data_IF_762320890854
#
_entry.id   IF_762320890854
#
_cell.length_a   1.000
_cell.length_b   1.000
_cell.length_c   1.000
_cell.angle_alpha   90.00
_cell.angle_beta   90.00
_cell.angle_gamma   90.00
#
_symmetry.space_group_name_H-M   'P 1'
#
loop_
_entity.id
_entity.type
_entity.pdbx_description
1 polymer ?
#
# COMPACT_ATOMS: atom_id res chain seq x y z
N UNK A 1 13.25 0.24 8.80
CA UNK A 1 11.68 -0.25 9.09
C UNK A 1 12.33 -0.95 10.22
N UNK A 2 12.35 -1.31 11.55
CA UNK A 2 12.95 -1.85 12.62
C UNK A 2 11.67 -3.05 13.05
N UNK A 3 10.32 -2.63 12.79
CA UNK A 3 9.43 -3.71 12.72
C UNK A 3 8.62 -4.61 12.05
N UNK A 4 9.69 -4.75 11.01
CA UNK A 4 9.00 -6.00 10.48
C UNK A 4 10.37 -6.85 10.63
N UNK A 5 9.67 -8.11 10.65
CA UNK A 5 10.67 -9.32 10.71
C UNK A 5 10.59 -10.20 9.59
N UNK A 6 11.20 -11.17 9.31
CA UNK A 6 11.17 -11.76 8.12
C UNK A 6 10.87 -13.60 9.17
N UNK A 7 9.69 -13.82 8.61
CA UNK A 7 9.21 -14.79 9.64
C UNK A 7 10.41 -16.22 8.68
N UNK A 8 10.99 -17.13 10.08
CA UNK A 8 11.44 -18.49 9.05
C UNK A 8 10.68 -19.50 8.54
N UNK A 9 10.35 -20.04 7.29
CA UNK A 9 9.92 -21.09 6.95
C UNK A 9 9.78 -20.93 5.57
N UNK A 10 9.35 -22.05 4.73
CA UNK A 10 8.88 -22.02 3.22
C UNK A 10 7.72 -22.31 3.16
N UNK A 11 7.23 -20.68 2.71
CA UNK A 11 5.64 -21.12 2.58
C UNK A 11 5.53 -20.69 0.72
N UNK A 12 4.27 -21.58 0.69
CA UNK A 12 3.97 -21.56 -0.96
C UNK A 12 2.40 -21.38 -1.43
N UNK A 13 1.98 -21.20 -2.35
CA UNK A 13 1.05 -21.20 -3.24
C UNK A 13 0.43 -22.50 -3.41
N UNK A 14 -0.64 -23.35 -3.34
CA UNK A 14 -0.87 -24.20 -4.04
C UNK A 14 -0.57 -24.94 -5.59
N UNK A 15 0.04 -23.56 -6.16
CA UNK A 15 0.67 -23.70 -7.55
C UNK A 15 2.09 -23.64 -7.31
N UNK A 16 2.80 -23.58 -6.05
CA UNK A 16 4.18 -23.72 -5.94
C UNK A 16 4.52 -22.10 -5.65
N UNK A 17 3.92 -21.17 -6.36
CA UNK A 17 4.56 -20.06 -5.87
C UNK A 17 5.01 -19.29 -4.48
N UNK A 18 5.89 -18.77 -4.44
CA UNK A 18 6.81 -18.71 -3.22
C UNK A 18 5.79 -17.34 -2.17
N UNK A 19 5.53 -17.38 -1.06
CA UNK A 19 5.28 -16.60 -0.13
C UNK A 19 5.95 -16.10 0.85
N UNK A 20 6.83 -15.16 0.71
CA UNK A 20 7.35 -14.37 1.75
C UNK A 20 6.34 -13.93 2.85
N UNK A 21 6.72 -14.16 4.33
CA UNK A 21 5.94 -13.71 5.38
C UNK A 21 6.91 -13.05 6.29
N UNK A 22 6.00 -12.24 7.24
CA UNK A 22 6.73 -11.54 7.59
C UNK A 22 5.77 -11.32 8.90
N UNK A 23 6.59 -10.71 10.15
CA UNK A 23 6.31 -10.50 11.83
C UNK A 23 5.91 -8.98 12.07
N UNK A 24 4.99 -8.49 11.75
CA UNK A 24 4.91 -7.05 12.41
C UNK A 24 4.36 -6.62 13.99
N UNK A 25 5.86 -6.73 14.55
CA UNK A 25 6.48 -5.94 15.63
C UNK A 25 6.16 -4.73 16.09
N UNK A 26 5.35 -3.97 16.11
CA UNK A 26 4.97 -2.48 16.14
C UNK A 26 5.84 -1.86 17.67
N UNK A 27 5.73 -0.49 17.52
CA UNK A 27 6.51 -0.24 19.02
C UNK A 27 5.48 0.34 19.86
N UNK A 28 5.83 -0.28 20.98
CA UNK A 28 4.51 0.16 22.38
C UNK A 28 5.51 1.04 22.46
N UNK A 29 6.67 1.81 22.51
CA UNK A 29 7.23 3.40 23.23
C UNK A 29 6.74 4.20 22.67
N UNK A 30 6.60 5.18 23.65
CA UNK A 30 5.42 6.36 23.14
C UNK A 30 6.74 7.14 21.95
N UNK A 31 8.02 7.63 22.10
CA UNK A 31 8.06 8.05 21.20
C UNK A 31 8.43 7.77 20.04
N UNK A 32 8.56 6.41 19.76
CA UNK A 32 8.47 5.71 18.17
C UNK A 32 7.09 5.53 17.86
N UNK A 33 6.72 5.45 18.43
CA UNK A 33 4.99 5.42 17.62
C UNK A 33 4.54 7.26 17.97
N UNK A 34 4.59 8.01 18.66
CA UNK A 34 4.22 9.35 18.19
C UNK A 34 4.96 9.98 16.93
N UNK A 35 6.66 9.26 16.79
CA UNK A 35 7.28 9.86 15.22
C UNK A 35 6.49 8.77 14.32
N UNK A 36 5.91 7.66 14.48
CA UNK A 36 5.08 6.73 13.35
C UNK A 36 3.70 7.91 13.03
N UNK A 37 3.30 8.10 14.34
CA UNK A 37 2.16 8.66 14.19
C UNK A 37 2.14 10.10 13.01
N UNK A 38 3.17 10.74 13.10
CA UNK A 38 3.69 11.94 12.46
C UNK A 38 3.96 11.30 10.68
N UNK A 39 4.99 10.52 10.70
CA UNK A 39 4.55 9.73 9.55
C UNK A 39 3.51 9.73 8.68
N UNK A 40 2.65 8.81 9.38
CA UNK A 40 1.34 8.38 9.47
C UNK A 40 0.35 9.64 8.92
N UNK A 41 -0.24 10.71 9.34
CA UNK A 41 -0.64 11.50 9.22
C UNK A 41 0.18 12.33 8.38
N UNK A 42 1.16 12.68 7.96
CA UNK A 42 1.52 13.59 6.98
C UNK A 42 1.52 12.71 4.91
N UNK A 43 1.06 11.34 5.26
CA UNK A 43 0.28 10.35 3.65
C UNK A 43 -0.71 11.20 3.85
N UNK A 44 -1.61 12.20 4.72
CA UNK A 44 -2.81 12.11 4.55
C UNK A 44 -2.55 13.80 4.44
N UNK A 45 -1.83 14.54 4.78
CA UNK A 45 -1.90 16.21 4.81
C UNK A 45 -0.52 16.57 5.43
N UNK A 46 0.40 17.26 5.13
CA UNK A 46 1.90 17.75 5.55
C UNK A 46 1.18 18.86 6.77
N UNK A 47 2.25 18.46 8.03
CA UNK A 47 1.52 19.30 9.35
C UNK A 47 1.81 20.76 8.50
N UNK A 48 2.39 21.50 8.02
CA UNK A 48 2.03 22.86 7.87
C UNK A 48 0.97 22.89 6.39
N UNK A 49 0.42 22.47 6.56
CA UNK A 49 -0.70 22.77 5.16
C UNK A 49 -1.97 22.78 6.37
N UNK A 50 -2.28 21.76 7.37
CA UNK A 50 -3.27 21.61 7.77
C UNK A 50 -3.92 23.27 8.63
N UNK A 51 -3.00 24.25 9.09
CA UNK A 51 -3.18 25.23 9.45
C UNK A 51 -3.88 26.17 8.54
N UNK A 52 -3.71 25.87 7.21
CA UNK A 52 -3.75 26.79 6.02
C UNK A 52 -5.64 26.12 5.73
N UNK A 53 -5.34 24.93 5.60
CA UNK A 53 -6.82 24.47 5.16
C UNK A 53 -7.95 23.91 6.01
N UNK A 54 -7.63 23.92 7.30
CA UNK A 54 -8.71 24.01 8.47
C UNK A 54 -9.25 25.31 8.75
N UNK A 55 -10.70 25.25 9.08
CA UNK A 55 -11.33 26.53 9.18
C UNK A 55 -10.76 27.13 10.87
N UNK A 56 -10.90 28.36 10.69
CA UNK A 56 -10.43 28.76 11.97
C UNK A 56 -11.06 28.61 13.19
N UNK A 57 -12.34 27.75 13.50
CA UNK A 57 -13.09 27.17 14.51
C UNK A 57 -12.23 26.20 14.94
N UNK A 58 -11.94 25.11 14.03
CA UNK A 58 -11.46 23.90 14.07
C UNK A 58 -10.14 23.80 14.62
N UNK A 59 -9.75 22.89 15.55
CA UNK A 59 -8.51 22.44 16.28
C UNK A 59 -7.91 21.40 14.90
N UNK A 60 -6.48 21.48 15.10
CA UNK A 60 -6.07 20.46 14.15
C UNK A 60 -6.07 19.05 13.94
N UNK A 61 -6.55 18.77 14.89
CA UNK A 61 -7.47 17.05 15.56
C UNK A 61 -8.51 17.25 15.03
N UNK A 62 -8.97 17.86 15.00
CA UNK A 62 -10.49 18.06 14.45
C UNK A 62 -10.50 17.73 13.06
N UNK A 63 -9.82 18.74 12.45
CA UNK A 63 -9.47 18.32 11.26
C UNK A 63 -9.61 17.47 10.26
N UNK A 64 -8.37 16.48 10.84
CA UNK A 64 -7.86 15.63 10.85
C UNK A 64 -8.95 14.37 10.87
N UNK A 65 -9.93 14.24 12.01
CA UNK A 65 -10.61 13.39 11.93
C UNK A 65 -12.16 13.63 11.51
N UNK A 66 -12.36 14.60 10.79
CA UNK A 66 -13.71 15.06 10.47
C UNK A 66 -13.61 15.17 9.06
N UNK A 67 -12.71 15.67 8.37
CA UNK A 67 -12.24 15.95 6.69
C UNK A 67 -11.17 15.25 6.19
N UNK A 68 -10.46 14.99 6.99
CA UNK A 68 -8.92 14.34 6.38
C UNK A 68 -8.83 12.46 6.27
N UNK A 69 -9.26 11.69 7.79
CA UNK A 69 -9.35 10.62 7.81
C UNK A 69 -10.67 10.02 7.22
N UNK A 70 -10.28 8.66 7.11
CA UNK A 70 -11.54 7.84 7.00
C UNK A 70 -12.27 7.83 8.29
N UNK A 71 -13.65 7.25 8.92
CA UNK A 71 -14.33 7.58 9.92
C UNK A 71 -14.05 6.41 10.95
N UNK A 72 -13.77 6.61 12.45
CA UNK A 72 -13.50 5.29 13.00
C UNK A 72 -15.18 4.55 13.13
N UNK A 73 -16.06 4.71 12.82
CA UNK A 73 -17.64 4.22 12.71
C UNK A 73 -18.14 4.62 11.38
N UNK A 74 -19.15 3.63 11.44
CA UNK A 74 -20.24 3.71 10.20
C UNK A 74 -19.25 3.33 8.85
N UNK A 75 -20.36 3.17 7.34
CA UNK A 75 -20.21 3.03 6.29
C UNK A 75 -19.13 2.33 6.15
N UNK A 76 -18.18 2.88 4.83
CA UNK A 76 -17.22 2.79 4.39
C UNK A 76 -15.83 2.88 5.29
N UNK A 77 -16.21 3.68 6.25
CA UNK A 77 -14.74 4.32 7.50
C UNK A 77 -14.19 3.26 7.42
N UNK A 78 -14.18 2.12 8.50
CA UNK A 78 -13.66 1.31 8.94
C UNK A 78 -12.89 0.30 8.34
N UNK A 79 -13.60 0.48 7.30
CA UNK A 79 -12.54 -0.49 6.19
C UNK A 79 -12.02 0.23 5.22
N UNK A 80 -11.99 1.65 5.26
CA UNK A 80 -11.03 2.46 4.20
C UNK A 80 -9.76 2.79 5.34
N UNK A 81 -9.97 3.07 6.30
CA UNK A 81 -9.00 3.23 8.10
C UNK A 81 -7.67 1.65 7.78
N UNK A 82 -8.83 0.77 7.74
CA UNK A 82 -7.89 -0.54 7.67
C UNK A 82 -7.16 -0.98 6.10
N UNK A 83 -7.51 -0.66 5.08
CA UNK A 83 -7.24 -0.30 3.50
C UNK A 83 -5.78 0.54 3.65
N UNK A 84 -5.95 1.76 4.00
CA UNK A 84 -4.94 2.57 4.25
C UNK A 84 -4.06 2.28 4.93
N UNK A 85 -3.69 2.23 6.00
CA UNK A 85 -3.21 1.07 7.47
C UNK A 85 -2.41 0.52 6.18
N UNK A 86 -2.94 -0.59 5.41
CA UNK A 86 -2.31 -1.34 4.84
C UNK A 86 -1.23 -1.29 3.85
N UNK A 87 -1.80 -0.07 2.91
CA UNK A 87 -1.40 0.98 2.13
C UNK A 87 -0.18 1.08 2.26
N UNK A 88 -0.25 1.86 3.57
CA UNK A 88 1.13 2.30 3.60
C UNK A 88 2.19 1.44 4.24
N UNK A 89 1.94 0.36 5.30
CA UNK A 89 2.74 -0.36 5.37
C UNK A 89 3.23 -0.87 4.42
N UNK A 90 2.93 -1.61 3.41
CA UNK A 90 3.66 -1.87 2.27
C UNK A 90 4.22 -0.95 1.38
N UNK A 91 3.56 0.04 1.63
CA UNK A 91 4.50 1.45 1.07
C UNK A 91 5.82 1.93 1.82
N UNK A 92 5.88 1.77 3.04
CA UNK A 92 6.77 1.32 3.78
C UNK A 92 7.53 0.47 3.81
N UNK A 93 7.05 -1.30 4.00
CA UNK A 93 8.02 -1.92 3.13
C UNK A 93 8.83 -1.87 2.12
N UNK A 94 8.08 -1.43 1.10
CA UNK A 94 8.92 -1.33 -0.23
C UNK A 94 9.96 -0.06 0.16
N UNK A 95 10.00 1.08 0.62
CA UNK A 95 10.68 1.79 0.85
C UNK A 95 11.86 1.91 1.73
N UNK A 96 11.55 1.08 3.26
CA UNK A 96 13.07 0.83 3.88
C UNK A 96 12.92 -0.27 4.16
N UNK A 97 12.60 -1.57 3.41
CA UNK A 97 13.64 -2.99 3.30
C UNK A 97 13.72 -3.41 2.02
N UNK A 98 12.92 -2.85 0.88
CA UNK A 98 13.61 -3.46 -0.70
C UNK A 98 13.83 -2.14 -1.36
N UNK A 99 14.32 -0.61 -0.43
CA UNK A 99 14.81 0.09 -1.10
C UNK A 99 14.21 1.17 -2.52
N UNK A 100 12.66 0.78 -2.58
CA UNK A 100 12.33 1.66 -3.73
C UNK A 100 11.73 3.09 -3.25
N UNK A 101 11.91 4.10 -4.12
CA UNK A 101 11.22 5.70 -3.97
C UNK A 101 9.54 4.84 -3.90
N UNK A 102 9.11 5.91 -2.94
CA UNK A 102 7.82 5.74 -3.07
C UNK A 102 7.12 6.87 -2.81
N UNK A 103 5.99 7.79 -3.87
CA UNK A 103 5.74 9.17 -4.01
C UNK A 103 5.27 9.22 -3.26
N UNK A 104 4.08 8.33 -2.25
CA UNK A 104 3.09 8.62 -1.44
C UNK A 104 1.81 9.61 -1.97
N UNK A 105 1.46 9.82 -3.01
CA UNK A 105 0.32 10.97 -3.25
C UNK A 105 -1.37 10.45 -3.52
N UNK A 106 -1.20 8.90 -3.03
CA UNK A 106 -2.67 8.46 -2.69
C UNK A 106 -3.52 9.05 -1.61
N UNK A 107 -3.00 9.23 -0.56
CA UNK A 107 -3.71 9.23 0.71
C UNK A 107 -4.13 11.15 0.44
N UNK A 108 -3.08 11.79 0.18
CA UNK A 108 -3.15 13.02 0.54
C UNK A 108 -4.51 13.79 -0.95
N UNK A 109 -4.72 12.50 -1.44
CA UNK A 109 -5.18 13.28 -2.99
C UNK A 109 -7.21 12.65 -2.50
N UNK A 110 -7.25 12.32 -1.46
CA UNK A 110 -8.61 11.81 -1.29
C UNK A 110 -9.84 12.87 -0.91
N UNK A 111 -10.45 13.26 -1.96
CA UNK A 111 -11.71 13.85 -1.84
C UNK A 111 -13.09 13.97 -0.69
N UNK A 112 -13.59 12.95 -0.82
CA UNK A 112 -14.03 11.60 -0.07
C UNK A 112 -13.13 10.97 1.02
N UNK A 113 -13.40 11.40 2.19
CA UNK A 113 -12.61 10.86 3.33
C UNK A 113 -12.38 9.23 3.46
N UNK A 114 -13.43 8.62 3.43
CA UNK A 114 -14.29 7.22 3.43
C UNK A 114 -14.07 6.55 1.85
N UNK A 115 -13.42 7.12 0.71
CA UNK A 115 -12.91 6.27 -0.33
C UNK A 115 -11.75 6.34 -0.61
N UNK A 116 -11.47 5.29 -1.38
CA UNK A 116 -9.66 5.51 -1.82
C UNK A 116 -9.98 6.08 -3.58
N UNK A 117 -8.65 6.74 -3.58
CA UNK A 117 -8.72 6.81 -5.24
C UNK A 117 -8.31 5.73 -6.06
N UNK A 118 -9.16 6.16 -7.01
CA UNK A 118 -9.12 4.56 -8.29
C UNK A 118 -7.39 4.78 -8.93
N UNK A 119 -6.98 3.59 -8.78
CA UNK A 119 -5.37 2.99 -9.46
C UNK A 119 -5.18 2.10 -8.66
N UNK A 120 -3.97 1.70 -8.53
CA UNK A 120 -3.58 0.64 -8.07
C UNK A 120 -3.00 1.31 -6.59
N UNK A 121 -2.89 0.55 -5.35
CA UNK A 121 -2.90 0.94 -3.93
C UNK A 121 -1.38 1.54 -3.83
N UNK A 122 -0.60 0.29 -4.38
CA UNK A 122 0.91 0.91 -3.83
C UNK A 122 1.78 1.00 -5.38
N UNK A 123 2.75 2.18 -5.69
CA UNK A 123 4.00 1.91 -6.89
C UNK A 123 4.97 2.44 -6.37
N UNK A 124 5.59 1.72 -6.55
CA UNK A 124 7.35 1.87 -5.81
C UNK A 124 8.45 1.96 -7.09
N UNK A 125 9.24 2.96 -7.36
CA UNK A 125 10.33 3.22 -8.49
C UNK A 125 11.89 2.51 -7.76
N UNK A 126 12.48 1.35 -8.51
CA UNK A 126 13.85 1.63 -8.09
C UNK A 126 14.40 2.04 -9.19
N UNK A 127 15.35 3.24 -8.74
CA UNK A 127 16.38 3.77 -10.56
C UNK A 127 18.04 3.02 -9.58
N UNK A 128 18.45 2.15 -11.14
CA UNK A 128 19.67 1.86 -11.39
C UNK A 128 20.92 2.30 -11.13
N UNK A 129 20.34 3.92 -11.71
CA UNK A 129 21.29 4.95 -11.65
C UNK A 129 20.33 6.17 -11.52
N UNK A 130 20.12 6.91 -10.78
CA UNK A 130 19.92 8.07 -10.56
C UNK A 130 19.82 9.38 -11.81
N UNK A 131 21.59 8.55 -12.29
CA UNK A 131 21.51 9.72 -13.28
C UNK A 131 21.28 9.50 -14.92
N UNK A 132 19.92 8.09 -15.12
CA UNK A 132 19.50 8.16 -16.46
C UNK A 132 19.11 7.11 -16.50
N UNK A 133 18.10 6.43 -17.38
CA UNK A 133 17.10 5.38 -17.77
C UNK A 133 18.19 3.97 -17.49
N UNK A 134 17.61 3.31 -16.82
CA UNK A 134 18.44 1.74 -17.25
C UNK A 134 17.47 0.17 -17.44
N UNK A 135 18.21 -0.37 -18.30
CA UNK A 135 17.24 -1.59 -18.01
C UNK A 135 17.19 -2.23 -16.90
N UNK A 136 17.56 -1.87 -16.02
CA UNK A 136 17.65 -2.74 -14.67
C UNK A 136 16.99 -1.80 -13.64
N UNK A 137 16.33 -0.57 -13.99
CA UNK A 137 15.45 0.09 -13.49
C UNK A 137 13.96 -0.40 -13.01
N UNK A 138 13.15 -0.66 -12.11
CA UNK A 138 12.43 -1.73 -11.59
C UNK A 138 10.70 -0.52 -11.34
N UNK A 139 10.06 -1.03 -11.79
CA UNK A 139 8.47 -0.19 -11.42
C UNK A 139 7.86 -1.69 -11.02
N UNK A 140 7.19 -1.31 -9.90
CA UNK A 140 6.99 -2.34 -8.84
C UNK A 140 5.58 -1.71 -8.31
N UNK A 141 4.58 -2.44 -9.04
CA UNK A 141 2.73 -1.93 -8.54
C UNK A 141 2.29 -3.55 -7.26
N UNK A 142 1.94 -2.98 -6.27
CA UNK A 142 1.32 -3.72 -5.00
C UNK A 142 -0.27 -3.72 -5.14
N UNK A 143 -0.64 -4.98 -4.90
CA UNK A 143 -2.40 -4.53 -4.71
C UNK A 143 -2.35 -5.16 -3.36
N UNK A 144 -2.71 -4.55 -2.16
CA UNK A 144 -3.51 -4.65 -1.04
C UNK A 144 -4.26 -5.34 -0.35
N UNK A 145 -4.84 -6.36 0.46
CA UNK A 145 -5.59 -6.56 0.91
C UNK A 145 -5.59 -6.61 2.37
N UNK A 146 -6.58 -6.20 3.55
CA UNK A 146 -6.60 -6.18 4.61
C UNK A 146 -7.59 -7.05 5.64
N UNK A 147 -7.01 -8.16 6.57
CA UNK A 147 -8.02 -9.15 7.53
C UNK A 147 -8.08 -8.77 8.50
N UNK A 148 -8.38 -7.17 9.14
CA UNK A 148 -8.25 -7.26 10.35
C UNK A 148 -10.16 -7.66 11.47
N UNK A 149 -10.73 -8.09 10.72
CA UNK A 149 -11.48 -8.84 11.19
C UNK A 149 -11.46 -9.95 10.45
N UNK A 150 -12.99 -10.65 11.21
CA UNK A 150 -13.04 -12.04 10.72
C UNK A 150 -13.94 -12.07 8.94
N UNK A 151 -13.31 -12.92 8.52
CA UNK A 151 -13.61 -13.01 7.00
C UNK A 151 -13.11 -14.70 6.89
N UNK A 152 -14.44 -14.98 5.92
CA UNK A 152 -13.79 -16.78 5.13
C UNK A 152 -12.96 -16.07 4.13
N UNK A 153 -13.14 -15.00 3.99
CA UNK A 153 -12.08 -14.70 1.92
C UNK A 153 -10.66 -14.90 2.57
N UNK A 154 -10.31 -15.71 1.46
CA UNK A 154 -7.96 -15.50 1.19
C UNK A 154 -8.31 -14.52 0.58
N UNK A 155 -7.66 -13.62 1.76
CA UNK A 155 -7.27 -11.82 0.73
C UNK A 155 -6.20 -12.18 0.08
N UNK A 156 -5.17 -13.43 0.30
CA UNK A 156 -4.04 -13.38 -0.74
C UNK A 156 -4.50 -13.47 -1.97
N UNK A 157 -5.61 -14.39 -2.20
CA UNK A 157 -6.54 -15.04 -3.59
C UNK A 157 -6.87 -13.58 -3.96
N UNK A 158 -7.45 -12.96 -3.44
CA UNK A 158 -8.14 -11.46 -3.68
C UNK A 158 -7.27 -10.79 -3.98
N UNK A 159 -5.96 -10.26 -3.65
CA UNK A 159 -4.58 -9.63 -3.88
C UNK A 159 -4.26 -9.83 -5.37
N UNK A 160 -3.96 -11.58 -5.65
CA UNK A 160 -3.51 -11.42 -6.55
C UNK A 160 -4.62 -11.63 -7.64
N UNK A 161 -5.68 -11.52 -7.47
CA UNK A 161 -6.58 -11.28 -8.55
C UNK A 161 -7.22 -10.24 -9.25
N UNK A 162 -6.61 -9.24 -8.55
CA UNK A 162 -6.96 -7.66 -9.02
C UNK A 162 -5.68 -7.48 -9.26
N UNK A 163 -4.63 -7.76 -8.66
CA UNK A 163 -3.52 -7.59 -8.77
C UNK A 163 -2.81 -7.69 -10.12
N UNK A 164 -3.65 -9.02 -10.99
CA UNK A 164 -3.25 -9.24 -12.57
C UNK A 164 -4.21 -8.29 -13.67
N UNK A 165 -4.84 -6.86 -13.02
CA UNK A 165 -5.39 -5.98 -14.08
C UNK A 165 -4.49 -4.71 -13.83
N UNK A 166 -3.24 -4.37 -12.87
CA UNK A 166 -2.74 -3.27 -12.35
C UNK A 166 -2.08 -2.71 -13.80
N UNK A 167 -1.44 -3.77 -14.66
CA UNK A 167 -0.61 -3.59 -15.73
C UNK A 167 -1.59 -2.78 -16.46
N UNK A 168 -3.08 -3.12 -16.71
CA UNK A 168 -4.34 -1.83 -17.46
C UNK A 168 -4.08 -0.79 -16.95
N UNK A 169 -3.48 -0.82 -15.83
CA UNK A 169 -4.10 1.40 -15.57
C UNK A 169 -2.41 1.61 -15.02
N UNK A 170 -1.76 1.31 -15.69
CA UNK A 170 -0.15 1.58 -15.15
C UNK A 170 0.06 3.07 -15.61
N UNK A 171 -0.33 3.15 -16.64
CA UNK A 171 -0.16 4.68 -17.41
C UNK A 171 -1.11 5.65 -16.76
N UNK A 172 -2.24 5.37 -16.38
CA UNK A 172 -2.85 5.97 -15.41
C UNK A 172 -2.30 6.54 -14.27
N UNK A 173 -1.70 5.91 -13.22
CA UNK A 173 -1.28 6.04 -12.31
C UNK A 173 0.31 6.68 -12.22
N UNK A 174 0.42 6.17 -13.46
CA UNK A 174 2.28 7.23 -13.17
C UNK A 174 1.97 8.88 -14.05
N UNK A 175 0.70 8.86 -15.12
CA UNK A 175 0.14 10.22 -15.36
C UNK A 175 -0.10 10.88 -13.89
N UNK A 176 -0.59 10.42 -12.78
CA UNK A 176 -1.80 11.00 -12.15
C UNK A 176 -0.45 11.20 -11.08
N UNK A 177 0.28 10.58 -10.59
CA UNK A 177 1.99 10.56 -9.81
C UNK A 177 2.44 11.60 -10.12
N UNK A 178 2.95 11.65 -11.79
CA UNK A 178 3.93 12.77 -12.07
C UNK A 178 3.11 14.22 -11.95
N UNK A 179 1.40 14.57 -12.39
CA UNK A 179 1.01 15.68 -11.94
C UNK A 179 0.96 15.81 -10.47
N UNK A 180 1.26 15.38 -9.84
CA UNK A 180 1.31 15.22 -8.29
C UNK A 180 2.60 15.56 -7.69
N UNK A 181 3.59 14.78 -8.54
CA UNK A 181 4.77 15.74 -7.83
C UNK A 181 5.07 17.03 -8.31
N UNK A 182 4.93 17.74 -9.79
CA UNK A 182 4.45 18.68 -10.16
C UNK A 182 4.07 19.45 -9.50
N UNK A 183 2.30 19.27 -8.96
CA UNK A 183 1.85 20.09 -7.39
C UNK A 183 3.06 20.88 -6.54
N UNK A 184 3.05 19.71 -6.25
CA UNK A 184 4.22 19.50 -5.44
C UNK A 184 5.69 20.68 -5.41
N UNK A 185 6.06 20.91 -6.76
CA UNK A 185 7.33 21.44 -7.04
C UNK A 185 8.62 20.15 -6.93
N UNK A 186 8.19 19.14 -7.34
CA UNK A 186 9.28 18.08 -6.85
C UNK A 186 9.42 17.78 -8.24
N UNK A 187 10.38 18.69 -8.30
CA UNK A 187 11.18 17.91 -10.04
C UNK A 187 11.49 16.59 -10.10
N UNK A 188 12.33 16.19 -9.43
CA UNK A 188 13.00 14.91 -8.77
C UNK A 188 11.86 13.91 -9.36
N UNK A 189 10.85 13.75 -8.46
CA UNK A 189 10.10 13.30 -8.67
C UNK A 189 9.62 13.09 -10.08
N UNK A 190 9.07 14.63 -10.64
CA UNK A 190 8.63 14.49 -11.98
C UNK A 190 9.69 13.62 -13.09
N UNK A 191 10.85 14.30 -12.62
CA UNK A 191 11.89 13.13 -13.80
C UNK A 191 11.91 12.02 -13.54
N UNK A 192 12.08 11.27 -12.39
CA UNK A 192 11.73 9.74 -11.96
C UNK A 192 10.76 9.41 -12.39
N UNK A 193 9.61 9.42 -12.19
CA UNK A 193 8.28 8.86 -13.28
C UNK A 193 8.39 8.94 -14.70
N UNK A 194 8.89 10.07 -15.32
CA UNK A 194 9.22 10.13 -16.40
C UNK A 194 10.10 9.01 -17.15
N UNK A 195 11.27 8.66 -16.56
CA UNK A 195 12.07 7.54 -17.02
C UNK A 195 10.88 6.29 -17.23
N UNK A 196 9.94 5.75 -16.82
CA UNK A 196 8.86 4.70 -16.66
C UNK A 196 7.81 5.08 -17.80
N UNK A 197 7.72 6.90 -18.11
CA UNK A 197 6.14 6.31 -18.96
C UNK A 197 6.69 6.39 -20.39
N UNK A 198 7.57 6.25 -20.95
CA UNK A 198 8.08 5.78 -22.40
C UNK A 198 9.20 4.36 -22.29
N UNK A 199 8.17 3.10 -22.13
CA UNK A 199 8.90 1.52 -21.87
C UNK A 199 9.73 1.54 -23.18
N UNK A 200 9.34 1.73 -24.47
CA UNK A 200 9.72 1.73 -25.93
C UNK A 200 11.56 1.89 -25.88
N UNK A 201 11.29 3.42 -25.40
CA UNK A 201 13.10 4.16 -25.25
C UNK A 201 13.37 3.85 -24.07
N UNK A 202 12.96 3.74 -23.35
CA UNK A 202 13.42 3.54 -22.08
C UNK A 202 13.21 2.15 -20.76
N UNK A 203 13.25 1.33 -21.68
CA UNK A 203 12.90 -0.01 -21.24
C UNK A 203 13.14 -0.02 -19.92
N UNK A 204 12.39 -0.47 -19.09
CA UNK A 204 12.55 -1.39 -17.56
C UNK A 204 11.71 -2.59 -17.16
N UNK A 205 12.48 -3.33 -16.04
CA UNK A 205 11.63 -4.19 -15.68
C UNK A 205 10.49 -4.11 -14.60
N UNK A 206 9.05 -4.84 -15.15
CA UNK A 206 7.80 -4.48 -14.40
C UNK A 206 7.93 -5.92 -13.66
N UNK A 207 7.26 -5.59 -11.98
CA UNK A 207 7.45 -6.60 -11.11
C UNK A 207 5.63 -6.44 -10.50
N UNK A 208 5.17 -7.66 -10.00
CA UNK A 208 3.34 -7.01 -9.50
C UNK A 208 3.64 -7.55 -8.36
N UNK A 209 2.80 -7.40 -7.31
CA UNK A 209 3.02 -7.87 -5.73
C UNK A 209 1.27 -8.03 -5.64
N UNK A 210 0.92 -8.70 -4.68
CA UNK A 210 -0.10 -9.23 -4.05
C UNK A 210 0.24 -9.36 -2.46
N UNK A 211 -0.18 -8.46 -1.86
CA UNK A 211 -0.22 -7.98 -0.09
C UNK A 211 -1.32 -8.57 0.77
N UNK A 212 -1.56 -9.78 1.43
CA UNK A 212 -2.07 -9.68 2.70
C UNK A 212 -1.38 -9.16 4.23
N UNK A 213 -2.28 -8.63 4.59
CA UNK A 213 -1.85 -8.12 5.84
C UNK A 213 -3.29 -8.25 6.80
N UNK A 214 -2.57 -9.20 7.82
CA UNK A 214 -3.41 -10.22 8.62
C UNK A 214 -3.68 -9.53 10.25
N UNK A 215 -4.31 -9.34 10.94
CA UNK A 215 -4.48 -9.85 12.44
C UNK A 215 -3.84 -11.51 13.03
N UNK A 216 -2.69 -11.30 13.87
CA UNK A 216 -2.23 -12.68 14.05
C UNK A 216 -3.17 -13.43 14.45
N UNK A 217 -4.25 -13.53 15.45
CA UNK A 217 -5.09 -13.86 16.07
C UNK A 217 -6.31 -14.11 14.47
N UNK A 218 -6.57 -13.77 13.67
CA UNK A 218 -7.31 -14.43 12.51
C UNK A 218 -6.38 -15.25 11.72
N UNK A 219 -4.91 -15.33 12.13
CA UNK A 219 -4.11 -15.69 10.80
C UNK A 219 -4.44 -17.34 10.85
N UNK A 220 -4.36 -17.81 9.24
CA UNK A 220 -4.09 -18.97 9.44
C UNK A 220 -3.72 -19.05 7.76
N UNK A 221 -2.28 -19.33 8.00
CA UNK A 221 -1.49 -19.78 7.16
C UNK A 221 -1.75 -20.77 6.17
N UNK A 222 -2.71 -21.88 6.17
CA UNK A 222 -3.38 -22.63 5.67
C UNK A 222 -4.19 -21.77 4.11
N UNK A 223 -4.68 -21.07 4.99
CA UNK A 223 -5.79 -20.07 3.96
C UNK A 223 -5.57 -19.51 3.15
N UNK A 224 -4.21 -18.63 3.43
CA UNK A 224 -2.68 -17.94 2.26
C UNK A 224 -2.43 -18.93 1.23
N UNK A 225 -1.33 -20.06 1.92
CA UNK A 225 -1.01 -21.10 1.09
C UNK A 225 -2.18 -21.69 0.32
N UNK A 226 -3.36 -21.57 0.77
CA UNK A 226 -4.45 -22.22 -0.34
C UNK A 226 -4.68 -21.42 -1.68
N UNK A 227 -4.04 -20.31 -1.93
CA UNK A 227 -4.46 -19.48 -3.13
C UNK A 227 -3.15 -20.25 -3.83
N UNK A 228 -3.81 -19.92 -5.26
CA UNK A 228 -3.31 -20.10 -6.98
C UNK A 228 -3.17 -18.84 -7.61
N UNK A 229 -2.01 -18.65 -7.73
CA UNK A 229 -1.68 -17.88 -9.40
C UNK A 229 -2.12 -18.07 -10.74
N UNK A 230 -2.23 -19.51 -10.86
CA UNK A 230 -2.34 -20.16 -12.42
C UNK A 230 -3.99 -19.86 -12.75
N UNK A 231 -4.25 -19.61 -11.24
CA UNK A 231 -6.15 -19.72 -11.63
C UNK A 231 -6.84 -18.23 -10.95
N UNK A 232 -6.58 -17.40 -11.57
CA UNK A 232 -6.79 -16.01 -11.71
C UNK A 232 -8.40 -15.69 -12.56
N UNK A 233 -9.46 -15.08 -12.25
CA UNK A 233 -10.98 -14.66 -13.06
C UNK A 233 -10.38 -13.95 -14.23
N UNK A 234 -10.22 -14.33 -15.61
CA UNK A 234 -10.47 -13.67 -16.45
C UNK A 234 -10.91 -12.11 -16.36
N UNK A 235 -11.93 -11.80 -15.91
CA UNK A 235 -12.73 -11.10 -15.45
C UNK A 235 -13.39 -11.22 -14.12
N UNK A 236 -13.75 -9.71 -13.62
CA UNK A 236 -14.44 -10.22 -12.67
C UNK A 236 -15.71 -10.58 -12.30
N UNK A 237 -15.89 -12.00 -12.14
CA UNK A 237 -17.27 -12.80 -11.48
C UNK A 237 -17.40 -13.58 -12.69
N UNK A 238 -16.27 -13.85 -13.51
CA UNK A 238 -16.02 -14.75 -14.55
C UNK A 238 -15.24 -16.41 -13.08
N UNK A 239 -16.54 -17.13 -13.88
CA UNK A 239 -15.44 -18.85 -13.59
C UNK A 239 -14.83 -19.08 -14.84
N UNK A 240 -14.50 -18.31 -15.82
CA UNK A 240 -12.95 -18.75 -16.54
C UNK A 240 -11.77 -18.21 -15.64
N UNK A 241 -10.50 -18.80 -15.41
CA UNK A 241 -9.55 -18.89 -15.17
C UNK A 241 -8.38 -18.55 -15.87
N UNK A 242 -7.20 -18.00 -15.70
CA UNK A 242 -6.13 -18.29 -16.11
C UNK A 242 -5.02 -17.67 -15.39
N UNK A 243 -3.75 -18.17 -15.73
CA UNK A 243 -2.55 -17.96 -14.97
C UNK A 243 -2.15 -16.39 -14.88
N UNK A 244 -2.07 -15.86 -13.67
CA UNK A 244 -1.21 -14.32 -13.39
C UNK A 244 -0.54 -14.00 -14.84
N UNK A 245 -0.90 -12.71 -15.36
CA UNK A 245 -0.19 -12.34 -16.99
C UNK A 245 1.21 -12.37 -16.29
N UNK A 246 1.48 -11.76 -15.29
CA UNK A 246 2.90 -11.60 -14.80
C UNK A 246 3.61 -12.62 -13.71
N UNK A 247 2.91 -13.70 -13.72
CA UNK A 247 3.56 -14.78 -13.18
C UNK A 247 4.95 -15.16 -12.79
N UNK A 248 5.84 -14.87 -13.52
CA UNK A 248 7.08 -15.03 -13.45
C UNK A 248 8.45 -13.93 -12.57
N UNK A 249 6.96 -12.81 -12.43
CA UNK A 249 7.70 -12.07 -11.60
C UNK A 249 6.44 -11.16 -10.21
N UNK A 250 5.83 -12.33 -10.18
CA UNK A 250 4.74 -11.77 -9.05
C UNK A 250 5.38 -11.68 -7.73
N UNK A 251 5.78 -11.27 -6.86
CA UNK A 251 5.69 -11.05 -5.40
C UNK A 251 4.15 -11.56 -4.23
N UNK A 252 4.46 -12.43 -3.74
CA UNK A 252 3.57 -12.87 -2.91
C UNK A 252 4.18 -12.52 -1.47
N UNK A 253 3.27 -11.27 -0.65
CA UNK A 253 3.86 -11.30 0.77
C UNK A 253 2.50 -10.85 1.78
N UNK A 254 2.59 -11.68 3.02
CA UNK A 254 1.93 -11.65 4.05
C UNK A 254 2.45 -10.94 5.16
N UNK A 255 2.05 -10.15 5.57
CA UNK A 255 2.28 -9.46 7.05
C UNK A 255 1.61 -9.40 8.21
N UNK A 256 1.99 -9.90 9.01
CA UNK A 256 1.10 -10.16 10.04
C UNK A 256 1.52 -9.53 11.65
N UNK A 257 0.31 -9.18 12.40
CA UNK A 257 0.91 -8.49 13.35
C UNK A 257 -0.42 -8.73 14.58
N UNK A 258 -0.23 -8.43 16.00
CA UNK A 258 -1.36 -8.62 16.61
C UNK A 258 -2.43 -7.17 16.57
N UNK A 259 -3.39 -7.70 17.13
CA UNK A 259 -4.23 -6.26 17.25
C UNK A 259 -4.60 -5.36 16.18
N UNK A 260 -4.31 -5.44 14.91
CA UNK A 260 -4.14 -4.76 13.79
C UNK A 260 -5.26 -3.44 13.65
N UNK A 261 -6.50 -4.23 13.65
CA UNK A 261 -7.81 -3.17 13.89
C UNK A 261 -7.67 -1.82 15.14
N UNK A 262 -7.29 -2.63 16.00
CA UNK A 262 -6.80 -1.63 17.53
C UNK A 262 -5.91 -0.85 16.98
N UNK A 263 -4.88 -1.33 16.67
CA UNK A 263 -3.36 -0.69 16.31
C UNK A 263 -3.92 0.34 15.27
N UNK A 264 -4.67 0.23 14.35
CA UNK A 264 -4.82 1.13 13.21
C UNK A 264 -5.63 2.16 13.83
N UNK A 265 -6.91 1.62 14.80
CA UNK A 265 -7.64 2.90 15.62
C UNK A 265 -6.70 3.94 16.33
N UNK A 266 -5.94 3.56 16.90
CA UNK A 266 -5.12 3.89 17.85
C UNK A 266 -3.60 5.05 17.17
N UNK A 267 -3.90 4.45 16.14
CA UNK A 267 -2.22 5.18 15.70
C UNK A 267 -3.21 6.37 14.52
N UNK A 268 -4.29 6.10 13.90
CA UNK A 268 -5.32 7.81 13.79
C UNK A 268 -5.48 8.78 14.87
N UNK A 269 -6.00 8.15 16.03
CA UNK A 269 -5.79 8.49 16.87
C UNK A 269 -4.91 9.50 17.36
N UNK A 270 -3.90 8.92 17.58
CA UNK A 270 -2.20 9.73 18.16
C UNK A 270 -2.36 11.03 16.67
N UNK A 271 -2.25 10.13 15.82
CA UNK A 271 -2.00 11.21 14.32
C UNK A 271 -2.81 12.29 14.66
N UNK A 272 -3.97 12.61 15.05
CA UNK A 272 -5.00 13.51 15.37
C UNK A 272 -4.33 14.30 16.33
N UNK A 273 -4.28 13.46 17.43
CA UNK A 273 -4.33 14.58 18.98
C UNK A 273 -2.75 15.59 19.08
N UNK A 274 -1.96 14.54 18.37
CA UNK A 274 -0.49 15.24 18.29
C UNK A 274 0.00 16.02 16.96
N UNK A 275 -1.23 16.22 16.08
CA UNK A 275 -1.30 16.96 14.77
C UNK A 275 -0.68 18.30 15.19
#
# INVERSE_FOLDING_TARGET
MKWLKPRSGSYTTTDGTPIEVWDFVYPEDSEAFSQWARHFRNHYCPDEHIDILRTPEQTRGQYLTEVKFPTKTGGLGPATRAGDFGEILVADFLQWVRGYKVPRVRWSSKIIQNESPKGSDVVGFFLNDPNGPQTEDKLVVYEVKTKFSQSKENRLQTAINDSAKDYLRIGESLNFIKQKMLDRNDMEGVSMVGRFQNPTDNPYLEQYGAAEIISTELECLATSCAANCQAVPVNKGSEKVAPHPYLKNLELIVISGSELMKLTHRLYEVAANEA
#
